data_IF_058813064128
#
_entry.id   IF_058813064128
#
_cell.length_a   1.000
_cell.length_b   1.000
_cell.length_c   1.000
_cell.angle_alpha   90.00
_cell.angle_beta   90.00
_cell.angle_gamma   90.00
#
_symmetry.space_group_name_H-M   'P 1'
#
loop_
_entity.id
_entity.type
_entity.pdbx_description
1 polymer ?
#
# COMPACT_ATOMS: atom_id res chain seq x y z
N UNK A 1 -29.00 -18.59 22.45
CA UNK A 1 -29.14 -18.11 20.85
C UNK A 1 -29.73 -16.76 20.02
N UNK A 2 -28.41 -16.31 19.69
CA UNK A 2 -28.17 -14.54 19.38
C UNK A 2 -29.03 -14.51 18.13
N UNK A 3 -29.66 -13.60 18.62
CA UNK A 3 -30.96 -13.06 17.75
C UNK A 3 -30.19 -12.36 16.01
N UNK A 4 -31.30 -12.65 15.26
CA UNK A 4 -30.39 -12.16 13.80
C UNK A 4 -30.09 -10.77 13.73
N UNK A 5 -30.71 -10.09 14.88
CA UNK A 5 -30.42 -8.52 15.11
C UNK A 5 -29.42 -8.14 15.63
N UNK A 6 -28.05 -8.78 16.16
CA UNK A 6 -27.16 -8.03 16.64
C UNK A 6 -25.72 -8.63 15.83
N UNK A 7 -25.93 -9.08 14.66
CA UNK A 7 -25.15 -8.82 13.45
C UNK A 7 -24.53 -7.89 13.30
N UNK A 8 -23.69 -6.89 13.23
CA UNK A 8 -22.78 -5.84 13.00
C UNK A 8 -23.48 -5.87 11.07
N UNK A 9 -23.73 -4.89 10.33
CA UNK A 9 -24.09 -4.58 9.10
C UNK A 9 -22.66 -5.54 7.85
N UNK A 10 -23.18 -6.20 6.86
CA UNK A 10 -22.82 -6.85 6.39
C UNK A 10 -21.77 -5.92 5.97
N UNK A 11 -20.14 -6.21 5.79
CA UNK A 11 -19.46 -5.11 4.97
C UNK A 11 -19.95 -4.66 3.67
N UNK A 12 -19.40 -3.20 3.42
CA UNK A 12 -20.05 -2.71 2.02
C UNK A 12 -19.27 -3.63 1.38
N UNK A 13 -19.88 -4.25 0.15
CA UNK A 13 -18.27 -4.81 -1.12
C UNK A 13 -18.01 -3.66 -2.11
N UNK A 14 -18.97 -2.66 -1.75
CA UNK A 14 -18.41 -1.47 -2.71
C UNK A 14 -16.85 -0.21 -1.90
N UNK A 15 -16.89 -0.59 -0.76
CA UNK A 15 -15.95 -0.07 0.26
C UNK A 15 -14.45 -0.13 -0.73
N UNK A 16 -13.71 0.70 -1.35
CA UNK A 16 -12.98 0.75 -2.12
C UNK A 16 -11.74 0.28 -0.78
N UNK A 17 -10.18 -0.50 -0.76
CA UNK A 17 -9.74 -0.76 0.32
C UNK A 17 -8.96 1.01 0.02
N UNK A 18 -8.59 0.74 1.39
CA UNK A 18 -7.83 2.38 2.01
C UNK A 18 -6.12 2.04 1.61
N UNK A 19 -5.82 3.08 1.00
CA UNK A 19 -4.25 2.71 0.63
C UNK A 19 -3.46 3.50 2.07
N UNK A 20 -2.76 2.64 1.81
CA UNK A 20 -1.62 3.71 3.16
C UNK A 20 0.19 3.09 2.94
N UNK A 21 0.93 4.08 2.63
CA UNK A 21 2.45 3.93 3.48
C UNK A 21 3.16 4.10 4.91
N UNK A 22 4.07 2.78 4.67
CA UNK A 22 4.81 2.76 6.37
C UNK A 22 6.18 3.58 5.93
N UNK A 23 5.90 4.64 6.85
CA UNK A 23 7.44 5.81 7.03
C UNK A 23 8.27 5.67 8.02
N UNK A 24 9.12 5.33 8.05
CA UNK A 24 10.18 5.33 9.03
C UNK A 24 11.16 6.53 8.94
N UNK A 25 10.93 7.25 10.02
CA UNK A 25 12.13 7.99 10.42
C UNK A 25 13.53 7.84 10.86
N UNK A 26 13.62 6.53 11.58
CA UNK A 26 14.80 6.08 11.86
C UNK A 26 15.01 4.47 11.99
N UNK A 27 16.06 4.01 11.27
CA UNK A 27 16.20 2.82 11.28
C UNK A 27 17.84 2.21 11.78
N UNK A 28 18.42 2.12 13.35
CA UNK A 28 19.20 2.04 13.55
C UNK A 28 19.99 0.40 13.08
N UNK A 29 18.92 -0.69 13.04
CA UNK A 29 19.86 -1.69 12.36
C UNK A 29 20.16 -1.90 10.99
N UNK A 30 19.72 -0.74 10.39
CA UNK A 30 20.16 -0.49 8.69
C UNK A 30 19.34 -1.34 7.51
N UNK A 31 18.86 -2.28 8.41
CA UNK A 31 17.82 -3.35 7.74
C UNK A 31 17.17 -3.20 6.31
N UNK A 32 16.54 -1.81 6.66
CA UNK A 32 14.94 -1.75 5.78
C UNK A 32 15.01 0.11 5.75
N UNK A 33 16.03 0.77 5.91
CA UNK A 33 16.08 1.98 5.84
C UNK A 33 15.16 3.01 6.08
N UNK A 34 15.66 4.34 5.98
CA UNK A 34 14.21 5.49 6.29
C UNK A 34 13.60 5.67 5.20
N UNK A 35 12.38 6.53 5.25
CA UNK A 35 11.74 6.92 4.60
C UNK A 35 10.60 5.92 3.94
N UNK A 36 9.57 5.81 2.91
CA UNK A 36 8.88 4.79 2.69
C UNK A 36 9.38 3.48 2.64
N UNK A 37 9.12 2.80 3.51
CA UNK A 37 9.89 1.18 3.54
C UNK A 37 8.99 0.44 3.06
N UNK A 38 7.68 0.31 2.96
CA UNK A 38 6.27 -0.30 2.67
C UNK A 38 4.83 0.43 1.84
N UNK A 39 4.29 -0.07 1.28
CA UNK A 39 2.69 0.18 0.62
C UNK A 39 2.21 -0.63 1.18
N UNK A 40 0.85 -0.44 1.79
CA UNK A 40 -0.05 -1.34 1.81
C UNK A 40 -1.68 -1.03 1.66
N UNK A 41 -2.59 -1.81 2.11
CA UNK A 41 -3.98 -1.18 1.88
C UNK A 41 -4.70 -1.85 3.36
N UNK A 42 -5.58 -1.18 4.41
CA UNK A 42 -6.82 -1.84 3.95
C UNK A 42 -8.15 -2.00 3.90
N UNK A 43 -8.46 -3.53 3.86
CA UNK A 43 -9.48 -3.95 3.40
C UNK A 43 -10.74 -3.26 3.68
N UNK A 44 -11.77 -3.34 3.57
CA UNK A 44 -13.22 -3.42 4.20
C UNK A 44 -13.33 -4.01 5.75
N UNK A 45 -12.95 -5.26 5.67
CA UNK A 45 -12.68 -5.89 6.45
C UNK A 45 -12.10 -5.66 7.82
N UNK A 46 -11.09 -4.80 7.59
CA UNK A 46 -10.34 -4.05 8.64
C UNK A 46 -8.49 -5.19 8.39
N UNK A 47 -8.57 -5.98 6.85
CA UNK A 47 -7.59 -6.52 7.29
C UNK A 47 -6.52 -6.00 6.02
N UNK A 48 -5.06 -6.32 6.66
CA UNK A 48 -4.23 -5.47 6.05
C UNK A 48 -3.36 -6.19 4.61
N UNK A 49 -2.63 -5.83 4.12
CA UNK A 49 -1.97 -6.65 2.47
C UNK A 49 -0.67 -5.28 3.03
N UNK A 50 0.29 -5.61 3.30
CA UNK A 50 1.66 -4.62 3.34
C UNK A 50 2.83 -5.77 2.44
N UNK A 51 3.52 -4.32 1.30
CA UNK A 51 4.29 -4.74 0.08
C UNK A 51 5.51 -4.24 1.04
N UNK A 52 6.70 -5.11 1.13
CA UNK A 52 8.02 -4.10 1.48
C UNK A 52 8.68 -3.69 0.15
N UNK A 53 8.81 -2.77 -0.35
CA UNK A 53 9.70 -1.96 -0.89
C UNK A 53 11.37 -2.32 -1.19
N UNK A 54 11.78 -2.82 -0.10
CA UNK A 54 13.29 -3.60 -0.41
C UNK A 54 14.33 -2.73 -0.62
N UNK A 55 14.11 -1.28 -0.75
CA UNK A 55 15.14 -0.58 -1.04
C UNK A 55 16.59 -0.80 -0.46
N UNK A 56 16.94 -1.06 0.77
CA UNK A 56 18.09 -1.14 1.78
C UNK A 56 18.78 -2.62 1.10
N UNK A 57 17.51 -3.59 1.15
CA UNK A 57 18.19 -5.00 0.98
C UNK A 57 17.63 -5.92 -0.36
N UNK A 58 17.53 -5.26 -1.68
CA UNK A 58 16.82 -5.93 -2.50
C UNK A 58 15.87 -6.48 -2.26
N UNK A 59 15.19 -7.02 -1.44
CA UNK A 59 14.43 -8.14 -1.57
C UNK A 59 13.46 -7.32 -1.20
N UNK A 60 12.38 -7.94 -1.64
CA UNK A 60 10.58 -7.40 -1.69
C UNK A 60 9.55 -8.84 -0.74
N UNK A 61 8.48 -8.16 -0.41
CA UNK A 61 8.16 -9.24 0.41
C UNK A 61 6.81 -8.70 0.82
N UNK A 62 5.36 -9.69 0.66
CA UNK A 62 4.22 -9.35 1.30
C UNK A 62 4.17 -10.03 2.43
N UNK A 63 3.16 -9.34 3.19
CA UNK A 63 2.66 -10.08 4.29
C UNK A 63 1.22 -9.38 4.67
N UNK A 64 0.46 -10.29 5.08
CA UNK A 64 -0.66 -10.07 5.46
C UNK A 64 -0.94 -10.03 7.35
N UNK A 65 -2.02 -8.95 7.66
CA UNK A 65 -2.31 -8.85 9.10
C UNK A 65 -3.72 -8.82 9.35
N UNK A 66 -4.32 -8.92 10.28
CA UNK A 66 -5.79 -8.78 10.78
C UNK A 66 -6.15 -7.65 10.82
N UNK A 67 -5.48 -6.81 11.07
CA UNK A 67 -5.68 -4.84 11.39
C UNK A 67 -4.25 -4.56 11.60
N UNK A 68 -4.56 -3.12 11.17
CA UNK A 68 -3.62 -1.98 11.25
C UNK A 68 -2.85 -1.79 12.59
N UNK A 69 -3.38 -2.48 13.68
CA UNK A 69 -2.77 -2.13 14.61
C UNK A 69 -1.99 -3.35 15.23
N UNK A 70 -1.93 -4.36 14.37
CA UNK A 70 -1.12 -5.30 14.49
C UNK A 70 0.46 -4.54 13.59
N UNK A 71 0.08 -4.29 12.41
CA UNK A 71 1.37 -3.38 11.58
C UNK A 71 2.27 -2.72 12.40
N UNK A 72 1.04 -1.91 13.50
CA UNK A 72 1.92 -0.86 13.97
C UNK A 72 2.51 -1.29 15.21
N UNK A 73 2.08 -3.09 15.39
CA UNK A 73 2.57 -3.25 17.30
C UNK A 73 3.74 -4.19 16.87
N UNK A 74 3.94 -4.38 15.34
CA UNK A 74 5.24 -5.20 14.88
C UNK A 74 6.46 -4.27 14.29
N UNK A 75 6.06 -3.34 13.39
CA UNK A 75 7.11 -2.62 12.73
C UNK A 75 7.07 -1.16 13.03
N UNK A 76 5.78 -0.63 14.26
CA UNK A 76 5.62 1.01 14.71
C UNK A 76 7.26 1.40 15.20
N UNK A 77 8.21 0.20 15.80
CA UNK A 77 8.86 0.38 16.83
C UNK A 77 8.98 1.66 17.61
N UNK A 78 8.63 1.95 18.79
CA UNK A 78 8.28 3.23 19.54
C UNK A 78 8.42 4.38 18.75
N UNK A 79 7.29 4.72 17.61
CA UNK A 79 7.09 5.43 16.95
C UNK A 79 7.90 6.14 15.54
N UNK A 80 9.23 5.15 15.81
CA UNK A 80 10.16 5.17 14.36
C UNK A 80 9.52 5.36 13.15
N UNK A 81 8.30 4.10 12.99
CA UNK A 81 7.55 4.14 12.00
C UNK A 81 5.93 4.16 12.01
N UNK A 82 5.64 5.30 11.36
CA UNK A 82 3.93 5.65 10.81
C UNK A 82 3.10 5.07 10.13
N UNK A 83 2.04 5.20 9.85
CA UNK A 83 1.08 5.02 8.95
C UNK A 83 0.88 6.30 8.13
N UNK A 84 1.26 6.69 6.78
CA UNK A 84 0.86 7.64 5.90
C UNK A 84 -0.23 7.17 5.05
N UNK A 85 -1.17 7.89 5.03
CA UNK A 85 -2.36 7.42 4.57
C UNK A 85 -2.53 7.95 3.00
N UNK A 86 -2.71 7.56 2.24
CA UNK A 86 -2.87 7.95 0.72
C UNK A 86 -3.80 8.18 0.44
N UNK A 87 -4.28 9.08 -0.96
CA UNK A 87 -5.48 9.75 -1.11
C UNK A 87 -6.15 8.49 -1.52
N UNK A 88 -7.54 8.58 -1.60
CA UNK A 88 -8.58 7.31 -2.53
C UNK A 88 -8.12 7.54 -3.76
N UNK A 89 -7.75 6.27 -4.59
CA UNK A 89 -7.86 6.31 -6.09
C UNK A 89 -9.07 6.99 -6.59
N UNK A 90 -9.13 8.16 -6.89
CA UNK A 90 -9.76 8.60 -7.58
C UNK A 90 -10.68 7.57 -8.58
N UNK A 91 -11.54 7.36 -9.09
CA UNK A 91 -11.92 6.25 -9.99
C UNK A 91 -11.45 6.98 -11.48
N UNK A 92 -10.34 6.65 -12.24
CA UNK A 92 -9.75 6.88 -13.23
C UNK A 92 -11.17 6.48 -14.03
N UNK A 93 -12.35 6.94 -14.80
CA UNK A 93 -13.44 6.74 -15.60
C UNK A 93 -12.23 6.19 -16.76
N UNK A 94 -12.72 4.60 -16.99
CA UNK A 94 -12.18 3.82 -18.02
C UNK A 94 -13.14 3.98 -18.93
N UNK A 95 -12.20 5.01 -20.06
CA UNK A 95 -13.36 5.39 -21.23
C UNK A 95 -12.78 4.03 -22.29
N UNK A 96 -13.89 2.92 -22.13
CA UNK A 96 -13.26 1.86 -22.65
C UNK A 96 -12.79 2.10 -24.28
N UNK A 97 -12.56 2.96 -25.20
CA UNK A 97 -11.85 3.20 -26.06
C UNK A 97 -10.67 4.16 -25.78
N UNK A 98 -9.48 4.07 -26.74
CA UNK A 98 -8.92 4.97 -26.97
C UNK A 98 -9.35 6.31 -27.56
N UNK A 99 -9.63 7.11 -27.00
CA UNK A 99 -10.25 8.61 -26.87
C UNK A 99 -8.98 9.41 -27.81
N UNK A 100 -8.95 9.75 -29.01
CA UNK A 100 -7.65 10.54 -30.02
C UNK A 100 -7.45 11.92 -29.08
N UNK A 101 -8.24 12.22 -27.80
CA UNK A 101 -7.91 13.89 -27.45
C UNK A 101 -7.54 13.66 -26.29
N UNK A 102 -7.16 12.69 -26.01
CA UNK A 102 -6.03 12.27 -24.62
C UNK A 102 -4.78 11.65 -24.98
N UNK A 103 -3.64 12.73 -25.08
CA UNK A 103 -2.48 12.72 -25.12
C UNK A 103 -1.86 11.34 -23.87
N UNK A 104 -1.54 10.30 -24.56
CA UNK A 104 -1.02 9.16 -23.54
C UNK A 104 0.11 9.75 -22.77
N UNK A 105 -0.07 10.08 -21.39
CA UNK A 105 0.80 10.60 -20.38
C UNK A 105 1.94 9.42 -20.68
N UNK A 106 2.46 8.92 -21.99
CA UNK A 106 3.71 8.41 -22.12
C UNK A 106 4.68 9.50 -21.91
N UNK A 107 5.48 9.84 -20.58
CA UNK A 107 6.23 10.49 -20.75
C UNK A 107 7.07 10.44 -19.59
N UNK A 108 8.25 9.63 -19.90
CA UNK A 108 9.67 9.52 -19.36
C UNK A 108 9.75 8.25 -18.12
N UNK A 109 10.08 6.66 -18.91
CA UNK A 109 11.09 5.89 -18.47
C UNK A 109 12.15 5.70 -20.02
N UNK A 110 13.52 6.21 -19.87
CA UNK A 110 13.91 6.03 -20.84
C UNK A 110 14.78 5.16 -20.45
N UNK A 111 14.84 3.86 -21.25
CA UNK A 111 15.44 2.53 -20.70
C UNK A 111 16.83 2.97 -21.34
N UNK A 112 17.92 3.08 -20.71
CA UNK A 112 18.72 3.11 -21.38
C UNK A 112 19.35 1.59 -21.21
N UNK A 113 19.89 1.06 -22.93
CA UNK A 113 20.16 -0.19 -23.41
C UNK A 113 21.90 -0.25 -22.92
N UNK A 114 22.22 -1.16 -22.08
CA UNK A 114 23.32 -1.13 -22.01
C UNK A 114 23.73 -2.24 -23.41
N UNK A 115 25.09 -1.58 -23.94
CA UNK A 115 25.93 -2.29 -24.63
C UNK A 115 26.96 -2.90 -24.03
N UNK A 116 26.99 -4.20 -23.86
CA UNK A 116 28.31 -5.20 -23.31
C UNK A 116 29.18 -4.89 -24.84
N UNK A 117 30.57 -4.53 -24.36
CA UNK A 117 31.86 -4.99 -25.19
C UNK A 117 32.04 -6.11 -24.61
#
# INVERSE_FOLDING_TARGET
>A
MTSARDQPPPPDPIRPPRPFALRRWSDPTGVSGTGVVAHGVVWFDGRVELRWIGTTTGVTSSCSYDSIDDVLRVHGHGGRTEVAWLPEPSPKRWCGNPCPTHPSDDASVSAARLTLT
#
